data_IF_511224647403
#
_entry.id   IF_511224647403
#
_cell.length_a   1.000
_cell.length_b   1.000
_cell.length_c   1.000
_cell.angle_alpha   90.00
_cell.angle_beta   90.00
_cell.angle_gamma   90.00
#
_symmetry.space_group_name_H-M   'P 1'
#
loop_
_entity.id
_entity.type
_entity.pdbx_description
1 polymer ?
#
# COMPACT_ATOMS: atom_id res chain seq x y z
N UNK A 1 -1.99 -2.46 19.82
CA UNK A 1 -1.97 -0.71 19.10
C UNK A 1 -2.41 0.18 20.38
N UNK A 2 -2.17 1.52 20.13
CA UNK A 2 -2.56 2.65 20.91
C UNK A 2 -4.29 3.39 20.22
N UNK A 3 -5.12 3.14 21.23
CA UNK A 3 -6.63 3.27 21.19
C UNK A 3 -6.24 4.91 20.78
N UNK A 4 -7.13 4.93 19.85
CA UNK A 4 -7.34 6.76 19.35
C UNK A 4 -8.67 7.32 19.88
N UNK A 5 -8.88 7.91 20.54
CA UNK A 5 -10.50 8.29 20.41
C UNK A 5 -11.26 9.39 18.97
N UNK A 6 -12.24 9.24 19.18
CA UNK A 6 -13.14 10.14 18.31
C UNK A 6 -12.30 11.36 17.86
N UNK A 7 -12.24 12.51 19.05
CA UNK A 7 -11.83 13.64 18.95
C UNK A 7 -10.22 13.47 18.49
N UNK A 8 -9.26 12.42 18.77
CA UNK A 8 -8.07 12.50 17.76
C UNK A 8 -8.07 12.02 16.56
N UNK A 9 -9.13 11.45 16.08
CA UNK A 9 -9.48 10.86 15.04
C UNK A 9 -10.06 11.92 14.02
N UNK A 10 -10.81 12.79 14.55
CA UNK A 10 -11.05 14.10 13.92
C UNK A 10 -10.06 15.05 13.37
N UNK A 11 -9.39 15.20 14.63
CA UNK A 11 -7.97 16.17 14.67
C UNK A 11 -6.97 16.17 13.21
N UNK A 12 -6.71 14.57 13.13
CA UNK A 12 -6.04 13.77 12.28
C UNK A 12 -6.53 14.17 10.64
N UNK A 13 -7.72 13.57 10.41
CA UNK A 13 -8.45 14.21 9.55
C UNK A 13 -8.39 15.62 8.91
N UNK A 14 -8.89 16.83 9.94
CA UNK A 14 -8.88 17.76 9.60
C UNK A 14 -7.66 18.35 9.22
N UNK A 15 -6.41 18.29 10.22
CA UNK A 15 -5.03 18.53 9.69
C UNK A 15 -4.86 18.23 8.27
N UNK A 16 -5.11 16.71 8.16
CA UNK A 16 -4.83 16.18 6.61
C UNK A 16 -5.53 17.39 5.82
N UNK A 17 -6.35 17.80 5.78
CA UNK A 17 -7.48 18.56 4.71
C UNK A 17 -7.20 19.72 4.81
N UNK A 18 -6.20 20.52 5.71
CA UNK A 18 -6.26 21.40 6.10
C UNK A 18 -4.54 21.46 5.06
N UNK A 19 -3.44 20.52 5.64
CA UNK A 19 -2.34 20.31 4.46
C UNK A 19 -2.85 20.09 2.72
N UNK A 20 -3.95 19.75 2.49
CA UNK A 20 -4.20 19.67 1.29
C UNK A 20 -4.84 21.17 0.70
N UNK A 21 -5.23 21.63 1.82
CA UNK A 21 -6.25 22.94 1.18
C UNK A 21 -5.12 24.34 0.91
N UNK A 22 -3.97 24.04 2.07
CA UNK A 22 -2.96 24.82 1.88
C UNK A 22 -2.14 24.32 0.07
N UNK A 23 -2.01 23.66 -0.40
CA UNK A 23 -1.63 23.74 -1.45
C UNK A 23 -2.47 23.84 -2.52
N UNK A 24 -3.70 23.66 -2.38
CA UNK A 24 -4.70 24.05 -3.51
C UNK A 24 -5.04 25.92 -3.34
N UNK A 25 -4.97 26.06 -2.48
CA UNK A 25 -4.52 27.72 -1.78
C UNK A 25 -3.66 28.05 -3.10
N UNK A 26 -2.47 27.84 -2.86
CA UNK A 26 -1.40 28.10 -3.61
C UNK A 26 -1.30 27.98 -5.17
N UNK A 27 -1.85 26.78 -5.66
CA UNK A 27 -2.52 26.48 -6.75
C UNK A 27 -3.48 26.71 -7.39
N UNK A 28 -3.86 27.92 -6.63
CA UNK A 28 -5.41 28.60 -7.13
C UNK A 28 -6.60 27.34 -7.39
N UNK A 29 -6.18 26.37 -6.73
CA UNK A 29 -7.63 25.24 -6.90
C UNK A 29 -8.58 25.26 -5.75
N UNK A 30 -9.79 25.47 -6.25
CA UNK A 30 -10.89 25.88 -5.62
C UNK A 30 -11.91 24.41 -4.91
N UNK A 31 -11.75 23.93 -5.43
CA UNK A 31 -11.88 22.38 -5.05
C UNK A 31 -11.32 20.96 -5.54
N UNK A 32 -11.42 19.65 -4.72
CA UNK A 32 -11.02 18.60 -5.26
C UNK A 32 -11.88 17.53 -4.97
N UNK A 33 -11.84 16.35 -6.39
CA UNK A 33 -13.16 15.64 -6.03
C UNK A 33 -12.53 14.30 -5.98
N UNK A 34 -12.59 13.64 -4.85
CA UNK A 34 -12.17 12.18 -4.75
C UNK A 34 -13.56 10.96 -4.74
N UNK A 35 -13.15 10.36 -5.64
CA UNK A 35 -13.90 9.14 -6.41
C UNK A 35 -13.83 7.55 -5.87
N UNK A 36 -14.45 6.94 -5.15
CA UNK A 36 -13.76 5.10 -4.78
C UNK A 36 -15.37 4.84 -4.69
N UNK A 37 -14.65 3.68 -5.75
CA UNK A 37 -15.92 2.95 -5.70
C UNK A 37 -15.31 1.20 -6.11
N UNK A 38 -16.43 0.13 -6.16
CA UNK A 38 -16.15 -1.44 -6.63
C UNK A 38 -15.01 -1.34 -7.65
N UNK A 39 -15.10 -0.50 -8.65
CA UNK A 39 -13.75 -0.95 -10.04
C UNK A 39 -13.35 -0.19 -10.26
N UNK A 40 -13.00 0.84 -9.34
CA UNK A 40 -12.24 2.27 -9.33
C UNK A 40 -12.01 2.77 -7.74
N UNK A 41 -10.87 1.94 -7.20
CA UNK A 41 -10.40 2.25 -5.57
C UNK A 41 -9.58 4.04 -5.21
N UNK A 42 -10.28 4.44 -4.72
CA UNK A 42 -9.63 6.08 -4.26
C UNK A 42 -9.23 5.98 -3.14
N UNK A 43 -8.08 5.65 -2.34
CA UNK A 43 -7.26 5.75 -1.15
C UNK A 43 -7.14 6.94 -0.89
N UNK A 44 -7.46 8.35 -1.32
CA UNK A 44 -7.77 9.34 -0.76
C UNK A 44 -8.66 9.56 -0.01
N UNK A 45 -9.99 9.48 -0.58
CA UNK A 45 -11.11 9.65 0.10
C UNK A 45 -11.13 8.83 1.64
N UNK A 46 -10.62 7.30 1.91
CA UNK A 46 -10.26 7.24 3.35
C UNK A 46 -9.53 7.93 3.87
N UNK A 47 -8.55 8.65 3.70
CA UNK A 47 -6.98 9.33 4.10
C UNK A 47 -7.79 10.49 4.68
N UNK A 48 -9.05 10.82 4.15
CA UNK A 48 -9.20 12.62 4.22
C UNK A 48 -10.35 11.98 5.22
N UNK A 49 -11.21 11.72 5.07
CA UNK A 49 -12.67 11.32 5.96
C UNK A 49 -12.67 10.11 6.82
N UNK A 50 -11.91 8.66 6.31
CA UNK A 50 -12.25 7.73 7.28
C UNK A 50 -12.93 6.51 6.75
N UNK A 51 -14.03 7.28 6.02
CA UNK A 51 -14.65 6.19 4.70
C UNK A 51 -14.43 5.07 4.31
N UNK A 52 -15.14 3.70 4.57
CA UNK A 52 -14.61 3.01 4.26
C UNK A 52 -15.07 2.21 2.65
N UNK A 53 -15.83 2.81 2.52
CA UNK A 53 -16.51 2.01 1.46
C UNK A 53 -17.16 3.49 0.08
N UNK A 54 -17.69 2.64 -0.64
CA UNK A 54 -17.78 3.66 -2.11
C UNK A 54 -18.58 4.96 -1.73
N UNK A 55 -17.65 5.78 -2.33
CA UNK A 55 -18.36 7.54 -2.28
C UNK A 55 -17.45 8.47 -2.54
N UNK A 56 -18.60 9.67 -2.75
CA UNK A 56 -17.60 10.61 -3.41
C UNK A 56 -17.30 11.59 -2.50
N UNK A 57 -16.29 11.80 -2.49
CA UNK A 57 -15.30 13.24 -1.07
C UNK A 57 -14.95 14.38 -2.04
N UNK A 58 -15.68 15.89 -1.65
CA UNK A 58 -15.35 16.77 -2.06
C UNK A 58 -14.85 17.39 -1.04
N UNK A 59 -13.19 18.17 -1.43
CA UNK A 59 -12.94 18.85 -0.30
C UNK A 59 -12.41 20.20 -1.16
N UNK A 60 -13.00 21.67 -0.64
CA UNK A 60 -12.65 22.82 -1.04
C UNK A 60 -11.58 23.51 -0.23
N UNK A 61 -10.87 24.33 -0.82
CA UNK A 61 -9.33 25.10 -0.27
C UNK A 61 -9.81 25.48 0.96
N UNK A 62 -11.14 25.83 1.59
CA UNK A 62 -11.07 25.78 3.30
C UNK A 62 -11.18 25.22 4.38
N UNK A 63 -10.41 23.82 3.67
CA UNK A 63 -10.49 22.20 4.21
C UNK A 63 -12.12 21.88 4.80
N UNK A 64 -13.02 22.64 4.27
CA UNK A 64 -14.27 22.14 4.35
C UNK A 64 -14.32 20.66 3.55
N UNK A 65 -15.34 19.59 4.18
CA UNK A 65 -15.36 18.88 2.66
C UNK A 65 -17.10 18.40 2.78
N UNK A 66 -17.43 17.54 1.79
CA UNK A 66 -18.55 16.69 1.55
C UNK A 66 -18.16 15.53 1.26
N UNK A 67 -18.76 14.68 2.42
CA UNK A 67 -19.37 13.62 1.68
C UNK A 67 -20.16 12.93 1.11
N UNK A 68 -20.18 12.19 0.03
CA UNK A 68 -21.74 11.60 -0.69
C UNK A 68 -21.40 10.21 -0.60
N UNK A 69 -21.49 9.44 0.33
CA UNK A 69 -21.64 7.71 0.18
C UNK A 69 -22.63 6.84 -0.35
N UNK A 70 -21.80 5.66 -0.77
CA UNK A 70 -23.23 5.04 -1.75
C UNK A 70 -23.99 4.40 0.10
N UNK A 71 -23.58 3.93 1.00
CA UNK A 71 -24.17 3.54 2.11
C UNK A 71 -24.11 4.37 3.57
N UNK A 72 -25.04 5.40 3.27
CA UNK A 72 -25.18 6.49 4.63
C UNK A 72 -25.00 6.01 6.12
N UNK A 73 -25.61 4.62 6.74
CA UNK A 73 -25.46 4.19 7.50
C UNK A 73 -23.88 3.93 7.90
N UNK A 74 -23.15 3.25 7.07
CA UNK A 74 -21.89 3.25 7.47
C UNK A 74 -21.09 4.60 7.97
N UNK A 75 -21.54 5.47 6.39
CA UNK A 75 -20.64 6.53 6.90
C UNK A 75 -20.66 7.35 7.61
N UNK A 76 -22.10 7.70 8.44
CA UNK A 76 -22.69 7.98 9.79
C UNK A 76 -21.85 7.74 11.03
N UNK A 77 -21.25 6.43 10.68
CA UNK A 77 -20.85 5.21 11.93
C UNK A 77 -19.25 5.50 11.87
N UNK A 78 -18.73 6.03 10.85
CA UNK A 78 -17.30 5.95 10.30
C UNK A 78 -16.44 7.15 10.00
N UNK A 79 -17.31 7.80 9.46
CA UNK A 79 -17.26 9.57 8.62
C UNK A 79 -16.50 10.40 9.30
N UNK A 80 -15.45 11.39 9.38
CA UNK A 80 -15.25 12.44 9.84
C UNK A 80 -15.27 13.25 8.42
N UNK A 81 -16.48 13.56 8.13
CA UNK A 81 -16.98 14.62 7.25
C UNK A 81 -17.89 16.06 7.90
N UNK A 82 -17.32 17.36 7.15
CA UNK A 82 -18.15 18.30 7.83
C UNK A 82 -19.77 17.98 7.49
N UNK A 83 -19.93 17.84 6.11
CA UNK A 83 -21.10 17.34 5.75
C UNK A 83 -21.57 15.80 5.34
N UNK A 84 -22.63 15.36 5.49
CA UNK A 84 -22.61 13.67 4.64
C UNK A 84 -23.95 13.86 3.94
N UNK A 85 -24.24 13.18 2.51
CA UNK A 85 -25.58 13.53 1.96
C UNK A 85 -25.81 12.16 1.62
N UNK A 86 -26.74 11.47 1.44
CA UNK A 86 -26.93 10.71 0.77
C UNK A 86 -26.54 10.21 -0.76
N UNK A 87 -26.15 9.37 -1.71
CA UNK A 87 -26.32 9.53 -3.34
C UNK A 87 -27.47 9.39 -3.49
N UNK A 88 -28.35 8.91 -3.33
CA UNK A 88 -29.45 8.66 -3.89
C UNK A 88 -30.17 9.90 -3.84
N UNK A 89 -29.77 11.39 -2.98
CA UNK A 89 -30.14 12.33 -3.38
C UNK A 89 -30.15 13.40 -4.42
N UNK A 90 -29.14 12.44 -5.26
CA UNK A 90 -28.57 12.63 -7.09
C UNK A 90 -28.70 11.61 -7.97
N UNK A 91 -30.34 10.57 -7.39
CA UNK A 91 -30.59 9.40 -8.76
C UNK A 91 -28.71 8.50 -8.59
N UNK A 92 -27.66 8.94 -7.80
CA UNK A 92 -27.11 7.88 -7.55
C UNK A 92 -25.95 8.49 -9.35
N UNK A 93 -25.84 9.42 -9.34
CA UNK A 93 -25.53 10.08 -10.64
C UNK A 93 -24.68 10.72 -9.89
N UNK A 94 -23.24 10.99 -10.28
CA UNK A 94 -22.07 11.19 -10.09
C UNK A 94 -21.20 12.69 -10.29
N UNK A 95 -21.99 12.98 -11.66
CA UNK A 95 -22.00 14.28 -12.09
C UNK A 95 -22.86 14.88 -11.71
N UNK A 96 -23.96 14.56 -11.69
CA UNK A 96 -25.09 15.57 -10.97
C UNK A 96 -24.73 15.69 -9.14
N UNK A 97 -24.01 14.99 -8.56
CA UNK A 97 -23.84 15.33 -7.44
C UNK A 97 -22.49 16.18 -7.01
N UNK A 98 -21.32 16.03 -8.15
CA UNK A 98 -20.63 16.66 -7.66
C UNK A 98 -20.73 18.07 -8.43
N UNK A 99 -21.59 18.39 -9.60
CA UNK A 99 -22.23 19.47 -9.61
C UNK A 99 -23.08 20.29 -8.62
N UNK A 100 -23.99 19.47 -8.05
CA UNK A 100 -25.13 20.47 -6.90
C UNK A 100 -24.33 20.63 -5.71
N UNK A 101 -22.88 19.68 -5.46
CA UNK A 101 -22.21 20.43 -4.01
C UNK A 101 -21.43 21.87 -4.57
N UNK A 102 -20.05 21.53 -6.08
CA UNK A 102 -19.75 22.90 -6.10
C UNK A 102 -20.50 23.61 -6.42
N UNK A 103 -21.68 23.73 -6.93
CA UNK A 103 -22.32 25.37 -6.63
C UNK A 103 -22.71 25.69 -5.66
N UNK A 104 -22.87 24.89 -4.60
CA UNK A 104 -22.56 25.67 -2.94
C UNK A 104 -21.45 26.02 -2.76
N UNK A 105 -19.90 25.49 -3.17
CA UNK A 105 -18.90 26.21 -2.80
C UNK A 105 -17.95 26.75 -3.65
N UNK A 106 -18.74 27.26 -4.99
CA UNK A 106 -18.18 28.23 -5.71
C UNK A 106 -17.64 29.64 -5.07
N UNK A 107 -16.96 29.92 -5.48
CA UNK A 107 -16.63 31.25 -4.62
C UNK A 107 -16.69 32.35 -6.01
N UNK A 108 -16.51 33.67 -5.55
CA UNK A 108 -16.94 34.73 -6.53
C UNK A 108 -15.47 34.90 -7.67
N UNK A 109 -15.42 34.79 -9.07
CA UNK A 109 -14.75 34.60 -9.84
C UNK A 109 -14.65 33.43 -10.85
N UNK A 110 -13.12 33.29 -11.29
CA UNK A 110 -12.74 32.00 -11.79
C UNK A 110 -12.73 30.59 -10.69
N UNK A 111 -13.58 29.50 -10.19
CA UNK A 111 -13.49 28.18 -9.90
C UNK A 111 -12.66 27.13 -10.55
N UNK A 112 -12.03 26.63 -10.18
CA UNK A 112 -10.89 24.98 -10.43
C UNK A 112 -11.74 24.23 -9.73
N UNK A 113 -11.53 23.34 -10.23
CA UNK A 113 -11.94 21.74 -9.87
C UNK A 113 -10.88 20.71 -10.22
N UNK A 114 -10.10 20.03 -9.55
CA UNK A 114 -9.25 18.90 -9.84
C UNK A 114 -9.99 17.44 -9.49
N UNK A 115 -10.16 16.67 -10.82
CA UNK A 115 -10.42 15.66 -10.78
C UNK A 115 -9.28 14.80 -10.75
N UNK A 116 -9.77 12.69 -10.52
CA UNK A 116 -8.38 12.26 -10.50
C UNK A 116 -7.64 12.15 -11.80
N UNK A 117 -6.22 12.11 -12.16
CA UNK A 117 -5.75 11.91 -13.20
C UNK A 117 -6.05 10.51 -13.68
N UNK A 118 -6.58 9.55 -13.12
CA UNK A 118 -7.21 7.81 -13.87
C UNK A 118 -8.65 8.53 -13.89
N UNK A 119 -9.51 9.29 -14.18
CA UNK A 119 -10.56 9.26 -14.38
C UNK A 119 -10.29 9.41 -16.13
N UNK A 120 -11.90 8.78 -16.65
CA UNK A 120 -11.56 8.22 -17.80
C UNK A 120 -11.64 9.54 -18.58
N UNK A 121 -11.63 9.03 -20.20
CA UNK A 121 -11.38 10.61 -20.99
C UNK A 121 -13.20 10.67 -21.00
N UNK A 122 -13.67 9.68 -21.18
CA UNK A 122 -15.28 10.00 -21.46
C UNK A 122 -15.92 10.31 -20.34
N UNK A 123 -15.79 10.57 -19.02
CA UNK A 123 -16.07 10.78 -17.42
C UNK A 123 -15.39 12.42 -17.26
N UNK A 124 -14.18 12.43 -17.98
CA UNK A 124 -13.98 13.82 -18.14
C UNK A 124 -14.79 14.96 -18.64
N UNK A 125 -15.19 14.18 -19.85
CA UNK A 125 -16.00 15.33 -20.77
C UNK A 125 -17.48 15.32 -20.25
N UNK A 126 -17.90 14.35 -19.24
CA UNK A 126 -19.04 14.79 -18.53
C UNK A 126 -18.86 16.00 -17.75
N UNK A 127 -18.24 15.66 -16.80
CA UNK A 127 -17.58 16.91 -15.91
C UNK A 127 -17.74 18.06 -16.56
N UNK A 128 -16.60 18.37 -17.61
CA UNK A 128 -16.41 19.16 -18.35
C UNK A 128 -17.95 19.99 -18.97
N UNK A 129 -18.73 19.49 -19.44
CA UNK A 129 -20.17 19.64 -20.37
C UNK A 129 -20.69 19.88 -18.80
N UNK A 130 -21.14 19.39 -17.82
CA UNK A 130 -21.75 19.69 -16.33
C UNK A 130 -21.68 20.66 -16.03
N UNK A 131 -20.06 21.60 -16.00
CA UNK A 131 -19.44 22.19 -15.08
C UNK A 131 -19.17 23.42 -16.06
N UNK A 132 -20.34 24.23 -16.77
CA UNK A 132 -19.07 25.18 -17.71
C UNK A 132 -18.75 26.30 -16.84
N UNK A 133 -19.10 26.76 -15.47
CA UNK A 133 -18.88 27.68 -14.98
C UNK A 133 -17.04 27.19 -14.26
N UNK A 134 -16.94 25.96 -14.44
CA UNK A 134 -15.59 25.51 -13.68
C UNK A 134 -14.45 25.40 -14.89
N UNK A 135 -12.92 25.56 -14.44
CA UNK A 135 -12.08 25.12 -14.98
C UNK A 135 -11.77 23.62 -14.64
N UNK A 136 -12.31 22.52 -15.48
CA UNK A 136 -11.99 21.36 -14.76
C UNK A 136 -11.15 20.80 -14.95
N UNK A 137 -10.12 20.21 -14.65
CA UNK A 137 -8.71 20.00 -14.58
C UNK A 137 -8.45 18.30 -13.94
N UNK A 138 -7.79 17.43 -15.09
CA UNK A 138 -7.47 16.20 -14.92
C UNK A 138 -6.76 16.35 -15.53
N UNK A 139 -5.03 15.92 -14.59
CA UNK A 139 -4.02 16.47 -14.69
C UNK A 139 -2.70 15.30 -14.56
N UNK A 140 -1.61 15.61 -14.31
CA UNK A 140 -0.70 15.58 -13.09
C UNK A 140 -0.16 16.82 -12.48
N UNK A 141 0.68 16.34 -11.31
CA UNK A 141 0.66 17.65 -10.69
C UNK A 141 -0.41 18.10 -9.83
N UNK A 142 -1.37 17.67 -9.75
CA UNK A 142 -2.77 17.55 -9.27
C UNK A 142 -2.90 18.09 -8.04
N UNK A 143 -4.01 18.23 -7.09
CA UNK A 143 -4.36 18.10 -5.90
C UNK A 143 -4.60 16.62 -5.42
N UNK A 144 -4.72 15.96 -6.36
CA UNK A 144 -4.65 14.16 -6.19
C UNK A 144 -3.41 13.38 -6.18
N UNK A 145 -2.16 14.10 -6.81
CA UNK A 145 -0.85 13.84 -6.62
C UNK A 145 0.21 14.20 -5.42
N UNK A 146 -0.72 15.31 -5.00
CA UNK A 146 -0.24 15.59 -3.64
C UNK A 146 -1.07 15.09 -2.64
N UNK A 147 -1.89 14.74 -2.66
CA UNK A 147 -2.86 14.11 -1.76
C UNK A 147 -1.93 12.73 -1.77
N UNK A 148 -1.52 11.78 -2.59
CA UNK A 148 -0.99 10.67 -2.84
C UNK A 148 0.53 10.84 -2.47
N UNK A 149 0.88 12.38 -2.65
CA UNK A 149 2.38 12.29 -2.23
C UNK A 149 1.89 12.40 -0.34
N UNK A 150 1.61 12.96 -0.04
CA UNK A 150 1.11 12.76 1.83
C UNK A 150 0.96 11.68 2.20
N UNK A 151 0.84 10.65 1.68
CA UNK A 151 0.36 9.35 2.66
C UNK A 151 1.88 9.14 3.07
N UNK A 152 2.90 9.55 1.80
CA UNK A 152 4.68 8.50 2.33
C UNK A 152 4.96 9.12 3.44
N UNK A 153 4.39 10.27 4.05
CA UNK A 153 4.88 10.10 5.59
C UNK A 153 3.75 9.77 6.22
N UNK A 154 3.98 8.75 7.15
CA UNK A 154 2.97 8.49 8.04
C UNK A 154 2.63 9.12 9.41
N UNK A 155 1.31 9.33 9.77
CA UNK A 155 1.60 9.83 11.04
C UNK A 155 1.43 8.78 12.20
N UNK A 156 1.19 9.51 13.18
CA UNK A 156 0.97 8.00 14.42
C UNK A 156 0.00 7.07 14.24
N UNK A 157 -1.02 7.92 13.89
CA UNK A 157 -2.38 6.28 13.46
C UNK A 157 -1.93 5.64 12.53
N UNK A 158 -1.80 5.77 11.32
CA UNK A 158 -0.93 5.40 10.15
C UNK A 158 -0.27 4.25 10.78
N UNK A 159 0.98 4.50 11.58
CA UNK A 159 2.16 3.81 11.52
C UNK A 159 1.32 2.80 12.65
N UNK A 160 0.72 3.21 13.78
CA UNK A 160 0.12 2.12 14.73
C UNK A 160 -0.76 1.17 14.34
N UNK A 161 -1.68 1.34 12.74
CA UNK A 161 -2.28 0.96 12.34
C UNK A 161 -1.25 -0.28 11.50
N UNK A 162 -0.49 0.05 11.09
CA UNK A 162 0.34 -0.81 10.43
C UNK A 162 1.54 -1.67 10.61
N UNK A 163 1.81 -1.11 12.16
CA UNK A 163 2.48 -2.15 12.94
C UNK A 163 1.57 -3.32 13.59
N UNK A 164 0.43 -2.54 13.68
CA UNK A 164 -0.76 -4.13 14.50
C UNK A 164 -0.91 -4.88 13.08
N UNK A 165 -0.87 -4.20 11.87
CA UNK A 165 -1.07 -5.06 10.68
C UNK A 165 0.20 -6.03 10.72
N UNK A 166 0.96 -5.72 10.67
CA UNK A 166 2.60 -6.38 11.04
C UNK A 166 2.83 -7.53 11.80
N UNK A 167 2.12 -6.95 13.01
CA UNK A 167 2.05 -8.15 14.04
C UNK A 167 1.48 -8.87 13.89
N UNK A 168 -0.22 -9.03 13.28
CA UNK A 168 -0.51 -10.08 12.87
C UNK A 168 0.21 -10.90 12.02
N UNK A 169 0.61 -9.97 10.72
CA UNK A 169 1.68 -11.24 9.77
C UNK A 169 1.94 -11.79 10.17
N UNK A 170 2.91 -11.62 11.26
CA UNK A 170 4.45 -12.23 12.11
C UNK A 170 3.43 -13.73 12.78
N UNK A 171 2.26 -13.54 13.39
CA UNK A 171 1.58 -14.24 13.99
C UNK A 171 0.87 -15.34 13.24
N UNK A 172 0.69 -15.27 12.11
CA UNK A 172 0.33 -15.97 10.99
C UNK A 172 1.03 -16.77 10.42
N UNK A 173 2.59 -16.05 10.14
CA UNK A 173 3.87 -16.52 9.64
C UNK A 173 3.99 -17.64 11.05
N UNK A 174 3.75 -17.76 12.10
CA UNK A 174 4.87 -18.42 13.16
C UNK A 174 3.40 -19.88 13.07
N UNK A 175 2.38 -19.52 12.94
CA UNK A 175 1.03 -19.83 12.31
C UNK A 175 1.53 -21.16 11.67
N UNK A 176 2.11 -20.65 10.32
CA UNK A 176 2.36 -21.54 8.90
C UNK A 176 3.18 -22.33 9.39
N UNK A 177 4.40 -21.70 9.95
CA UNK A 177 5.24 -22.79 10.22
C UNK A 177 5.51 -23.85 11.21
N UNK A 178 4.19 -23.67 12.64
CA UNK A 178 3.29 -25.14 13.27
C UNK A 178 3.09 -26.23 12.34
N UNK A 179 2.06 -25.20 11.41
CA UNK A 179 1.31 -26.18 10.26
C UNK A 179 2.12 -26.85 9.61
N UNK A 180 3.37 -26.25 8.99
CA UNK A 180 4.60 -26.99 8.15
C UNK A 180 4.48 -28.32 8.66
N UNK A 181 5.14 -27.69 9.48
CA UNK A 181 6.39 -28.94 10.63
C UNK A 181 5.06 -30.33 11.32
N UNK A 182 3.82 -29.90 11.34
CA UNK A 182 2.62 -31.03 11.73
C UNK A 182 2.09 -31.82 10.41
N UNK A 183 2.57 -31.27 9.67
CA UNK A 183 2.34 -31.64 8.17
C UNK A 183 0.27 -31.34 7.66
N UNK A 184 0.46 -29.94 8.15
CA UNK A 184 -1.38 -29.48 8.08
C UNK A 184 -1.32 -28.64 6.74
N UNK A 185 -0.17 -28.00 6.17
CA UNK A 185 -0.29 -27.42 5.05
C UNK A 185 0.54 -28.72 3.83
N UNK A 186 0.17 -28.62 2.83
CA UNK A 186 0.95 -29.49 1.99
C UNK A 186 0.99 -28.65 0.69
N UNK A 187 0.10 -28.00 0.48
CA UNK A 187 -0.07 -27.17 -0.97
C UNK A 187 -0.05 -25.92 -0.92
N UNK A 188 -0.15 -25.30 -2.11
CA UNK A 188 -0.38 -23.73 -2.11
C UNK A 188 -1.28 -22.69 -1.72
N UNK A 189 -2.79 -24.22 -2.11
CA UNK A 189 -3.85 -23.53 -1.61
C UNK A 189 -4.41 -23.78 0.16
N UNK A 190 -3.43 -24.43 0.43
CA UNK A 190 -3.55 -24.90 1.94
C UNK A 190 -3.43 -23.51 2.79
N UNK A 191 -2.10 -23.19 2.25
CA UNK A 191 -1.70 -22.34 2.75
C UNK A 191 -2.41 -20.17 2.62
N UNK A 192 -2.58 -20.30 1.32
CA UNK A 192 -3.40 -19.18 0.80
C UNK A 192 -4.53 -19.25 1.87
N UNK A 193 -5.71 -20.37 1.88
CA UNK A 193 -6.63 -20.31 2.38
C UNK A 193 -6.29 -19.96 4.02
N UNK A 194 -5.18 -21.13 4.57
CA UNK A 194 -5.09 -20.06 5.75
C UNK A 194 -4.60 -19.41 6.60
N UNK A 195 -4.00 -18.29 5.78
CA UNK A 195 -3.51 -16.86 5.77
C UNK A 195 -4.64 -15.95 5.78
N UNK A 196 -5.75 -16.27 4.77
CA UNK A 196 -7.20 -15.85 4.67
C UNK A 196 -8.01 -16.37 5.88
N UNK A 197 -8.03 -17.50 6.04
CA UNK A 197 -8.84 -17.98 7.47
C UNK A 197 -8.46 -16.84 8.60
N UNK A 198 -7.03 -16.89 8.75
CA UNK A 198 -6.55 -16.07 10.34
C UNK A 198 -6.52 -14.43 10.32
N UNK A 199 -6.20 -14.44 9.10
CA UNK A 199 -6.67 -12.70 8.58
C UNK A 199 -7.83 -12.25 9.44
N UNK A 200 -8.87 -13.08 8.83
CA UNK A 200 -10.80 -12.66 9.20
C UNK A 200 -10.09 -12.70 10.51
N UNK A 201 -10.05 -13.74 11.24
CA UNK A 201 -9.81 -14.24 12.54
C UNK A 201 -9.30 -13.36 13.86
N UNK A 202 -7.95 -12.59 12.92
CA UNK A 202 -7.45 -11.66 13.71
C UNK A 202 -8.38 -10.04 13.50
N UNK A 203 -9.19 -10.11 12.92
CA UNK A 203 -10.42 -8.72 12.64
C UNK A 203 -9.77 -8.21 11.70
N UNK A 204 -8.76 -8.35 11.18
CA UNK A 204 -8.04 -7.46 9.29
C UNK A 204 -9.37 -7.50 8.54
N UNK A 205 -9.51 -6.46 7.81
CA UNK A 205 -10.78 -6.46 6.63
C UNK A 205 -10.51 -7.27 5.66
N UNK A 206 -9.25 -7.77 5.01
CA UNK A 206 -8.77 -8.95 3.95
C UNK A 206 -7.28 -8.86 4.16
N UNK A 207 -6.89 -9.67 3.47
CA UNK A 207 -5.61 -9.56 2.83
C UNK A 207 -5.03 -8.54 1.60
N UNK A 208 -3.54 -8.31 2.15
CA UNK A 208 -3.28 -7.15 1.20
C UNK A 208 -3.30 -7.12 -0.36
N UNK A 209 -3.45 -8.14 -0.36
CA UNK A 209 -3.57 -8.38 -2.00
C UNK A 209 -3.51 -10.31 -2.49
N UNK A 210 -3.65 -10.73 -3.08
CA UNK A 210 -3.63 -12.07 -3.27
C UNK A 210 -2.38 -12.86 -3.50
N UNK A 211 -2.81 -13.87 -2.15
CA UNK A 211 -1.71 -14.36 -1.78
C UNK A 211 -0.70 -15.30 -2.91
N UNK A 212 0.39 -14.78 -3.04
CA UNK A 212 1.55 -15.85 -3.80
C UNK A 212 2.65 -17.13 -3.01
N UNK A 213 1.53 -17.72 -3.16
CA UNK A 213 2.42 -19.36 -2.93
C UNK A 213 3.12 -19.65 -4.01
N UNK A 214 4.43 -20.15 -4.28
CA UNK A 214 4.72 -20.57 -5.18
C UNK A 214 6.10 -22.01 -4.54
N UNK A 215 5.48 -23.51 -4.72
CA UNK A 215 6.40 -24.36 -4.97
C UNK A 215 7.96 -24.42 -5.41
N UNK A 216 8.49 -25.26 -5.53
CA UNK A 216 10.07 -24.88 -5.60
C UNK A 216 10.09 -25.06 -7.43
N UNK A 217 8.79 -25.86 -8.10
CA UNK A 217 8.88 -25.55 -9.38
C UNK A 217 8.09 -24.39 -10.17
N UNK A 218 7.57 -23.55 -9.93
CA UNK A 218 7.14 -21.78 -9.69
C UNK A 218 7.96 -20.96 -9.24
N UNK A 219 8.88 -21.20 -7.74
CA UNK A 219 9.33 -20.12 -6.97
C UNK A 219 10.65 -19.24 -8.09
N UNK A 220 10.87 -19.55 -8.90
CA UNK A 220 11.80 -18.74 -9.87
C UNK A 220 11.06 -17.68 -10.66
N UNK A 221 9.89 -17.73 -10.34
CA UNK A 221 8.88 -16.55 -10.86
C UNK A 221 8.62 -15.43 -9.54
N UNK A 222 8.59 -14.26 -10.38
CA UNK A 222 8.88 -13.22 -9.46
C UNK A 222 7.64 -12.60 -8.53
N UNK A 223 6.58 -12.98 -9.79
CA UNK A 223 4.94 -13.08 -9.20
C UNK A 223 4.63 -14.26 -10.35
N UNK A 224 4.26 -16.05 -9.30
CA UNK A 224 3.83 -16.98 -10.03
C UNK A 224 2.37 -16.51 -10.81
N UNK A 225 1.72 -16.94 -11.56
CA UNK A 225 0.50 -16.95 -11.95
C UNK A 225 0.28 -18.18 -12.61
N UNK A 226 -1.10 -18.60 -11.81
CA UNK A 226 -1.79 -18.31 -11.02
C UNK A 226 -1.22 -18.10 -9.79
N UNK A 227 -1.16 -17.52 -8.75
CA UNK A 227 -0.94 -16.74 -7.44
C UNK A 227 -0.94 -18.22 -6.63
N UNK A 228 -1.53 -18.92 -6.78
CA UNK A 228 -0.99 -20.38 -6.03
C UNK A 228 -2.27 -21.18 -6.64
N UNK A 229 -1.74 -22.45 -6.35
CA UNK A 229 -2.55 -23.81 -7.08
C UNK A 229 -2.40 -24.76 -6.05
N UNK A 230 -3.02 -26.39 -6.43
CA UNK A 230 -3.02 -27.36 -6.04
C UNK A 230 -1.65 -27.82 -5.63
N UNK A 231 -0.41 -27.26 -6.14
CA UNK A 231 0.81 -27.52 -6.10
C UNK A 231 1.09 -27.50 -5.14
N UNK A 232 2.53 -28.68 -4.62
CA UNK A 232 2.78 -29.09 -3.21
C UNK A 232 3.66 -27.96 -2.94
N UNK A 233 3.60 -27.37 -1.30
CA UNK A 233 4.02 -26.51 -0.79
C UNK A 233 3.75 -26.49 0.81
N UNK A 234 5.40 -26.48 1.58
CA UNK A 234 6.31 -26.72 0.45
C UNK A 234 7.14 -28.24 0.35
N UNK A 235 7.39 -27.58 -1.05
CA UNK A 235 8.19 -28.77 -1.36
C UNK A 235 9.46 -29.01 -1.55
N UNK A 236 10.13 -30.15 -1.76
CA UNK A 236 11.64 -30.59 -1.68
C UNK A 236 12.30 -29.19 -2.71
N UNK A 237 13.54 -28.62 -1.89
CA UNK A 237 13.88 -27.36 -2.30
C UNK A 237 13.32 -25.82 -1.76
N UNK A 238 13.54 -24.74 -2.98
CA UNK A 238 13.17 -23.15 -2.41
C UNK A 238 11.43 -23.00 -2.86
N UNK A 239 10.66 -22.63 -2.07
CA UNK A 239 9.36 -22.35 -2.04
C UNK A 239 9.14 -20.87 -1.20
N UNK A 240 8.34 -19.86 -2.16
CA UNK A 240 8.37 -19.02 -1.84
C UNK A 240 7.00 -18.32 -1.24
N UNK A 241 6.28 -16.89 -0.29
CA UNK A 241 5.23 -17.55 0.33
C UNK A 241 5.75 -15.71 0.58
N UNK A 242 4.13 -14.85 -0.41
CA UNK A 242 4.43 -13.46 -0.06
C UNK A 242 2.53 -13.56 -0.06
N UNK A 243 2.68 -12.29 1.26
CA UNK A 243 1.63 -12.10 1.71
C UNK A 243 1.39 -11.03 2.56
N UNK A 244 0.50 -9.92 2.63
CA UNK A 244 0.52 -8.66 3.35
C UNK A 244 -1.21 -8.88 4.15
N UNK A 245 -1.34 -8.19 5.00
CA UNK A 245 -2.90 -8.29 5.64
C UNK A 245 -3.20 -6.99 5.90
N UNK A 246 -4.69 -6.35 5.96
CA UNK A 246 -4.78 -5.18 6.09
C UNK A 246 -5.73 -5.21 7.05
N UNK A 247 -5.18 -3.95 8.40
CA UNK A 247 -5.68 -3.50 9.51
C UNK A 247 -6.33 -2.18 9.34
N UNK A 248 -7.42 -2.00 9.53
CA UNK A 248 -8.26 -0.43 9.49
C UNK A 248 -7.58 0.16 8.84
N UNK A 249 -7.28 -0.45 7.78
CA UNK A 249 -7.01 0.21 5.66
C UNK A 249 -5.81 0.05 5.84
N UNK A 250 -4.50 0.25 6.72
CA UNK A 250 -3.14 0.03 6.37
C UNK A 250 -2.83 -1.15 5.90
N UNK A 251 -2.07 -1.78 5.35
CA UNK A 251 -1.34 -2.99 4.73
C UNK A 251 -0.25 -3.38 5.64
N UNK A 252 0.27 -4.72 5.51
CA UNK A 252 1.52 -5.18 5.65
C UNK A 252 2.24 -5.96 4.40
N UNK A 253 3.48 -5.88 4.39
CA UNK A 253 3.52 -6.66 2.99
C UNK A 253 5.22 -7.73 3.74
N UNK A 254 5.08 -8.65 3.34
CA UNK A 254 5.97 -9.91 4.04
C UNK A 254 6.29 -10.90 2.85
N UNK A 255 7.63 -10.93 2.16
CA UNK A 255 7.84 -12.56 1.97
C UNK A 255 9.12 -13.38 2.89
N UNK A 256 8.49 -14.35 2.85
CA UNK A 256 9.35 -15.70 3.36
C UNK A 256 9.97 -16.54 2.88
N UNK A 257 10.92 -17.19 2.31
CA UNK A 257 11.23 -18.67 1.76
C UNK A 257 11.34 -19.52 2.80
N UNK A 258 10.77 -20.82 2.30
CA UNK A 258 11.20 -22.19 2.69
C UNK A 258 11.78 -22.92 1.77
N UNK A 259 13.22 -23.36 2.76
CA UNK A 259 14.14 -24.15 2.67
C UNK A 259 13.82 -25.56 2.85
N UNK A 260 13.18 -26.34 1.98
CA UNK A 260 12.98 -28.24 2.25
C UNK A 260 14.07 -29.41 2.21
N UNK A 261 14.72 -29.57 2.73
CA UNK A 261 15.29 -31.27 2.26
C UNK A 261 16.74 -30.71 2.02
N UNK A 262 17.39 -31.49 1.62
CA UNK A 262 18.55 -31.08 1.01
C UNK A 262 18.91 -30.31 0.02
N UNK A 263 19.59 -28.88 0.30
CA UNK A 263 19.49 -28.05 -1.29
C UNK A 263 21.25 -28.37 -1.44
N UNK A 264 21.23 -28.55 -2.77
CA UNK A 264 22.01 -27.91 -3.84
C UNK A 264 23.20 -26.53 -3.20
N UNK A 265 24.57 -26.62 -3.51
CA UNK A 265 25.52 -25.59 -3.23
C UNK A 265 25.21 -24.32 -3.53
N UNK A 266 24.20 -24.25 -5.21
CA UNK A 266 24.00 -23.35 -5.36
C UNK A 266 22.63 -22.39 -4.99
N UNK A 267 21.71 -23.47 -4.60
CA UNK A 267 20.61 -22.92 -3.65
C UNK A 267 20.94 -22.39 -2.54
N UNK A 268 22.17 -22.69 -1.81
CA UNK A 268 22.69 -22.11 -0.39
C UNK A 268 23.64 -21.20 -0.98
N UNK A 269 24.10 -20.94 -2.04
CA UNK A 269 24.77 -19.90 -2.35
C UNK A 269 23.86 -18.55 -2.40
N UNK A 270 22.52 -18.83 -3.36
CA UNK A 270 21.44 -17.81 -3.31
C UNK A 270 21.04 -17.17 -1.67
N UNK A 271 20.53 -18.19 -0.70
CA UNK A 271 19.99 -17.79 0.44
C UNK A 271 21.08 -16.93 1.18
N UNK A 272 22.16 -17.22 0.91
CA UNK A 272 23.04 -16.62 1.70
C UNK A 272 23.47 -15.45 0.98
N UNK A 273 23.26 -14.66 -0.28
CA UNK A 273 23.14 -13.70 -1.02
C UNK A 273 22.09 -12.57 -0.34
N UNK A 274 20.78 -13.38 -0.78
CA UNK A 274 19.68 -12.13 -0.22
C UNK A 274 19.76 -12.28 0.69
N UNK A 275 20.10 -13.23 1.94
CA UNK A 275 20.33 -12.53 3.80
C UNK A 275 21.37 -11.36 3.80
N UNK A 276 22.51 -11.42 3.19
CA UNK A 276 23.72 -10.61 3.20
C UNK A 276 22.65 -8.80 2.14
N UNK A 277 22.35 -9.42 1.27
CA UNK A 277 21.49 -7.98 0.55
C UNK A 277 20.94 -7.67 1.58
N UNK A 278 19.50 -8.06 2.20
CA UNK A 278 18.75 -8.21 3.20
C UNK A 278 19.23 -7.04 4.45
N UNK A 279 20.43 -7.84 4.96
CA UNK A 279 21.19 -6.96 6.16
C UNK A 279 21.88 -5.67 5.82
N UNK A 280 22.66 -5.97 4.74
CA UNK A 280 23.65 -4.58 3.87
C UNK A 280 22.61 -3.42 3.59
N UNK A 281 21.69 -4.25 2.84
CA UNK A 281 20.45 -3.39 2.20
C UNK A 281 19.76 -2.07 3.20
N UNK A 282 19.65 -2.58 4.50
CA UNK A 282 18.84 -2.24 5.67
C UNK A 282 19.84 -1.21 6.45
N UNK A 283 20.86 -1.02 6.11
CA UNK A 283 21.61 -0.20 7.00
C UNK A 283 21.89 1.14 6.03
N UNK A 284 21.05 1.12 5.02
CA UNK A 284 20.90 2.13 3.78
C UNK A 284 19.51 2.68 3.51
N UNK A 285 17.96 1.89 4.65
CA UNK A 285 16.76 2.52 5.12
C UNK A 285 17.01 3.75 6.37
N UNK A 286 17.89 4.93 5.66
CA UNK A 286 17.88 6.11 7.17
C UNK A 286 17.53 7.31 6.30
N UNK A 287 17.06 8.22 7.42
CA UNK A 287 16.76 10.18 7.40
C UNK A 287 17.86 9.88 6.46
N UNK A 288 17.86 10.41 5.26
CA UNK A 288 18.58 11.68 4.09
C UNK A 288 19.47 10.76 3.64
N UNK A 289 19.63 9.09 3.34
CA UNK A 289 19.96 8.59 2.64
C UNK A 289 19.31 8.71 1.42
N UNK A 290 20.02 8.87 0.44
CA UNK A 290 19.38 8.52 -1.28
C UNK A 290 18.76 7.40 -1.37
N UNK A 291 17.37 7.47 -2.07
CA UNK A 291 16.23 6.19 -2.23
C UNK A 291 17.46 5.18 -3.15
N UNK A 292 17.80 5.69 -4.13
CA UNK A 292 18.97 5.09 -5.21
C UNK A 292 19.91 4.51 -4.69
N UNK A 293 20.94 5.44 -3.31
CA UNK A 293 21.93 4.45 -2.66
C UNK A 293 21.46 3.11 -2.07
N UNK A 294 20.80 2.89 -1.81
CA UNK A 294 19.96 2.00 -1.18
C UNK A 294 20.01 0.59 -2.27
N UNK A 295 18.87 1.05 -3.44
CA UNK A 295 19.27 0.11 -4.56
C UNK A 295 20.36 -0.02 -4.99
N UNK A 296 21.26 0.65 -5.27
CA UNK A 296 22.32 0.67 -5.99
C UNK A 296 23.55 -0.38 -5.17
N UNK A 297 23.69 -0.25 -3.31
CA UNK A 297 23.93 -1.01 -2.79
C UNK A 297 23.50 -2.78 -3.01
N UNK A 298 22.39 -2.79 -3.04
CA UNK A 298 22.10 -4.60 -3.04
C UNK A 298 21.73 -4.78 -3.99
N UNK A 299 22.07 -3.95 -5.41
CA UNK A 299 22.38 -4.60 -6.67
C UNK A 299 24.16 -5.03 -6.93
N UNK A 300 24.85 -4.00 -6.34
CA UNK A 300 26.30 -4.06 -5.92
C UNK A 300 26.62 -5.80 -5.15
N UNK A 301 26.19 -5.90 -4.35
CA UNK A 301 26.05 -7.33 -3.64
C UNK A 301 25.47 -8.14 -4.77
N UNK A 302 24.53 -8.33 -5.20
CA UNK A 302 24.06 -9.43 -6.07
C UNK A 302 25.03 -9.12 -7.43
N UNK A 303 25.52 -8.35 -7.67
CA UNK A 303 26.65 -8.53 -9.14
C UNK A 303 28.19 -9.16 -8.86
N UNK A 304 28.72 -8.62 -7.15
CA UNK A 304 29.48 -9.61 -6.77
C UNK A 304 29.00 -11.16 -6.76
N UNK A 305 28.40 -11.54 -6.61
CA UNK A 305 27.28 -12.78 -6.95
C UNK A 305 27.32 -13.49 -8.26
N UNK A 306 27.81 -12.51 -9.19
CA UNK A 306 27.25 -12.38 -10.88
C UNK A 306 26.09 -12.75 -10.95
N UNK A 307 24.85 -12.11 -10.12
CA UNK A 307 23.80 -12.10 -10.02
C UNK A 307 22.69 -10.99 -10.13
N UNK A 308 21.45 -10.55 -10.40
CA UNK A 308 21.17 -9.70 -10.80
C UNK A 308 19.86 -9.91 -10.39
N UNK A 309 19.08 -8.57 -9.63
CA UNK A 309 17.57 -8.66 -9.40
C UNK A 309 16.89 -7.74 -10.38
N UNK A 310 15.75 -8.60 -10.71
CA UNK A 310 14.89 -8.04 -11.72
C UNK A 310 13.67 -6.91 -11.76
N UNK A 311 13.26 -6.41 -10.46
CA UNK A 311 12.70 -5.74 -10.04
C UNK A 311 13.13 -4.63 -8.67
N UNK A 312 12.13 -4.05 -8.79
CA UNK A 312 12.97 -3.11 -7.55
C UNK A 312 13.25 -3.40 -6.19
N UNK A 313 13.55 -2.75 -5.39
CA UNK A 313 14.57 -3.29 -3.74
C UNK A 313 13.38 -2.90 -3.10
N UNK A 314 12.36 -1.91 -3.43
CA UNK A 314 10.87 -1.51 -2.46
C UNK A 314 10.05 -0.88 -2.87
N UNK A 315 8.99 -0.45 -1.71
CA UNK A 315 8.09 0.39 -2.09
C UNK A 315 7.40 0.71 -0.99
N UNK A 316 7.23 2.26 -0.68
CA UNK A 316 6.13 2.38 0.14
C UNK A 316 4.95 1.37 0.29
N UNK A 317 4.59 1.62 1.10
CA UNK A 317 3.03 0.84 2.00
C UNK A 317 2.41 1.73 3.12
N UNK A 318 0.95 1.77 2.38
CA UNK A 318 -0.21 2.08 3.82
C UNK A 318 -1.46 1.85 3.10
N UNK A 319 -2.63 2.68 2.93
CA UNK A 319 -3.51 2.14 2.72
C UNK A 319 -3.64 1.36 1.57
N UNK A 320 -2.98 1.55 0.22
CA UNK A 320 -2.52 1.01 -0.50
C UNK A 320 -1.34 -0.10 -1.10
N UNK A 321 -1.10 -1.35 -1.36
CA UNK A 321 0.27 -1.84 -1.08
C UNK A 321 1.16 -1.27 -1.79
N UNK A 322 1.41 -0.27 -2.93
CA UNK A 322 2.20 -0.11 -3.56
C UNK A 322 1.73 1.53 -3.27
N UNK A 323 2.70 2.10 -2.79
CA UNK A 323 2.78 4.13 -2.14
C UNK A 323 4.03 4.13 -2.98
N UNK A 324 4.42 5.82 -2.76
CA UNK A 324 5.62 6.47 -3.08
C UNK A 324 6.61 6.18 -1.14
N UNK A 325 7.84 5.84 -1.30
CA UNK A 325 8.99 6.15 -2.54
C UNK A 325 8.73 4.38 -3.25
N UNK A 326 9.06 4.67 -4.37
CA UNK A 326 10.02 3.63 -4.95
C UNK A 326 11.21 3.44 -4.98
N UNK A 327 11.80 2.53 -4.24
CA UNK A 327 12.93 2.15 -3.73
C UNK A 327 13.57 1.14 -5.35
N UNK A 328 14.32 2.05 -6.24
CA UNK A 328 15.12 1.43 -7.37
C UNK A 328 16.06 2.44 -7.62
N UNK A 329 16.59 2.13 -8.61
CA UNK A 329 18.17 2.55 -9.34
C UNK A 329 17.36 4.12 -10.25
N UNK A 330 16.43 3.68 -10.76
CA UNK A 330 15.58 4.89 -11.81
C UNK A 330 14.81 6.01 -10.37
N UNK A 331 14.84 5.91 -9.19
CA UNK A 331 14.23 6.73 -8.46
C UNK A 331 14.76 8.30 -8.80
N UNK A 332 13.96 9.28 -8.49
CA UNK A 332 14.71 10.47 -8.67
C UNK A 332 15.98 10.69 -7.70
N UNK A 333 16.93 11.70 -8.20
CA UNK A 333 18.37 11.70 -7.67
C UNK A 333 18.47 12.17 -6.63
N UNK A 334 17.19 13.27 -5.83
CA UNK A 334 17.18 13.84 -4.64
C UNK A 334 16.55 13.48 -4.20
N UNK A 335 15.60 12.29 -4.42
CA UNK A 335 14.56 11.32 -3.83
C UNK A 335 15.21 10.50 -2.03
N UNK A 336 15.30 11.34 -1.40
CA UNK A 336 15.83 10.68 0.20
C UNK A 336 14.51 9.97 1.29
N UNK A 337 15.20 8.94 1.74
CA UNK A 337 14.22 8.58 3.25
C UNK A 337 13.95 9.38 4.08
N UNK A 338 12.65 9.84 4.52
CA UNK A 338 12.21 10.29 5.22
C UNK A 338 11.57 9.67 6.69
N UNK A 339 11.86 10.67 8.21
CA UNK A 339 11.14 10.10 9.15
C UNK A 339 9.31 9.84 8.92
N UNK A 340 9.04 8.68 9.41
CA UNK A 340 7.47 8.16 8.72
C UNK A 340 7.56 7.62 7.89
N UNK A 341 8.12 7.64 6.80
CA UNK A 341 8.07 6.22 6.08
C UNK A 341 8.25 5.05 6.08
N UNK A 342 7.52 4.26 5.83
CA UNK A 342 7.11 2.80 5.91
C UNK A 342 7.19 1.94 3.84
N UNK A 343 8.23 1.25 4.79
CA UNK A 343 8.90 1.31 3.30
C UNK A 343 8.96 -0.24 2.78
N UNK A 344 9.04 -1.36 2.52
CA UNK A 344 9.75 -2.73 2.08
C UNK A 344 10.97 -2.31 1.73
N UNK A 345 11.60 -3.45 2.17
CA UNK A 345 13.29 -4.10 1.69
C UNK A 345 12.87 -5.75 1.47
N UNK A 346 13.07 -5.66 -0.23
CA UNK A 346 12.63 -6.98 -0.54
C UNK A 346 13.51 -7.95 -1.54
N UNK A 347 14.98 -7.99 -1.19
CA UNK A 347 16.07 -8.67 -2.02
C UNK A 347 15.40 -9.75 -2.60
N UNK A 348 15.65 -10.26 -3.99
CA UNK A 348 14.92 -10.95 -4.31
C UNK A 348 16.07 -12.09 -5.30
N UNK A 349 16.40 -13.59 -5.67
CA UNK A 349 16.98 -13.98 -6.55
C UNK A 349 16.14 -15.21 -7.39
N UNK A 350 16.35 -15.04 -8.56
CA UNK A 350 15.20 -16.34 -9.56
C UNK A 350 16.23 -16.98 -10.42
N UNK A 351 16.23 -18.26 -10.27
CA UNK A 351 16.66 -19.23 -10.95
C UNK A 351 15.64 -20.14 -11.56
N UNK A 352 15.68 -20.56 -12.71
CA UNK A 352 14.72 -21.36 -13.29
C UNK A 352 14.54 -23.12 -12.58
N UNK A 353 16.68 -23.15 -13.01
CA UNK A 353 16.43 -24.68 -12.32
C UNK A 353 16.56 -24.67 -10.69
N UNK A 354 17.00 -23.50 -10.12
CA UNK A 354 17.33 -23.60 -8.45
C UNK A 354 15.91 -23.34 -7.69
N UNK A 355 15.24 -22.53 -8.52
CA UNK A 355 13.81 -22.03 -7.92
C UNK A 355 14.18 -20.33 -7.35
N UNK A 356 13.68 -19.68 -6.20
CA UNK A 356 13.37 -17.90 -5.97
C UNK A 356 13.67 -18.04 -4.56
N UNK A 357 14.66 -17.23 -4.13
CA UNK A 357 14.34 -16.72 -2.48
C UNK A 357 14.13 -15.20 -2.77
N UNK A 358 13.31 -14.99 -2.21
CA UNK A 358 12.82 -13.68 -1.56
C UNK A 358 12.78 -13.15 -0.04
N UNK A 359 12.95 -12.44 0.87
CA UNK A 359 12.89 -11.58 2.10
C UNK A 359 12.73 -10.50 1.82
N UNK A 360 11.46 -10.19 2.48
CA UNK A 360 11.18 -8.92 3.07
C UNK A 360 10.31 -8.30 4.01
N UNK A 361 10.62 -7.42 4.41
CA UNK A 361 10.10 -6.96 5.73
C UNK A 361 9.57 -5.94 5.03
N UNK A 362 8.81 -5.26 6.26
CA UNK A 362 8.46 -3.76 6.63
C UNK A 362 9.49 -2.75 6.96
N UNK A 363 10.15 -1.78 6.76
CA UNK A 363 10.59 -1.00 7.49
C UNK A 363 10.34 0.58 7.74
N UNK A 364 9.94 0.58 8.60
CA UNK A 364 10.01 2.38 9.29
C UNK A 364 10.76 2.97 9.53
N UNK A 365 10.93 4.17 9.16
CA UNK A 365 12.21 5.41 8.63
C UNK A 365 11.71 5.88 10.11
N UNK A 366 12.82 6.44 10.96
CA UNK A 366 12.93 6.84 12.19
C UNK A 366 13.97 8.09 11.83
N UNK A 367 13.55 9.01 13.10
CA UNK A 367 14.51 9.78 13.27
C UNK A 367 16.31 9.28 13.07
N UNK A 368 16.18 8.46 14.41
CA UNK A 368 17.56 7.44 14.56
C UNK A 368 18.24 6.65 13.64
N UNK A 369 17.22 6.19 12.69
CA UNK A 369 17.41 5.00 11.82
C UNK A 369 16.73 4.29 11.06
N UNK A 370 16.18 3.24 11.39
CA UNK A 370 14.79 2.54 10.92
C UNK A 370 14.70 1.39 12.31
N UNK A 371 13.28 0.82 11.64
CA UNK A 371 12.62 -0.21 12.58
C UNK A 371 12.12 -1.03 11.97
N UNK A 372 12.14 -2.31 12.02
CA UNK A 372 11.82 -3.17 11.10
C UNK A 372 10.50 -3.88 11.69
N UNK A 373 9.47 -3.72 11.52
CA UNK A 373 8.26 -3.99 11.78
C UNK A 373 7.46 -5.57 11.11
N UNK A 374 8.53 -6.10 10.09
CA UNK A 374 7.88 -7.49 10.05
C UNK A 374 8.78 -8.13 10.45
N UNK A 375 8.98 -9.95 10.22
CA UNK A 375 9.88 -10.70 10.54
C UNK A 375 9.59 -12.02 9.97
N UNK A 376 10.05 -11.50 8.34
CA UNK A 376 10.50 -12.46 7.09
C UNK A 376 11.23 -13.12 7.75
N UNK A 377 11.87 -14.39 7.19
CA UNK A 377 12.75 -15.18 7.51
C UNK A 377 13.03 -16.46 6.25
N UNK A 378 14.66 -17.20 6.66
CA UNK A 378 14.56 -18.41 5.99
C UNK A 378 13.57 -19.62 6.60
N UNK A 379 12.54 -20.28 6.40
CA UNK A 379 12.31 -21.54 7.24
C UNK A 379 12.58 -22.78 6.81
N UNK A 380 13.94 -23.44 7.49
CA UNK A 380 14.06 -24.74 7.09
C UNK A 380 13.60 -25.96 7.64
N UNK A 381 13.23 -26.61 6.67
CA UNK A 381 12.60 -28.40 7.26
C UNK A 381 13.17 -28.81 6.88
#
# INVERSE_FOLDING_TARGET
MKEFTPEEMKEIYERRRSDLAAFMVENKITAVVFSDNEDHRDANLRYFCGHVSDGILIVKNDASCVLIPWDINLAELNAFADKIIPFTRYERNTVRAVKAVLTTMADKGKNVVDVSPDTSYLDFLKFVDALPDWDVRCRKDSAHDFATAMRAIKDSYEIECTKEAAKIGDKIIDGIEQRIRKGKIKTETDVALFIESECRKYGCERTGFDTLAAGPSRSFAIHCFPNYTAGQWPGEGLSILDFGVVYKGYTSDTTLTVAKGKLCKEQEELIALVEKAAKEGLKYYKKGITIRAAAAKVDEIFAKGKRSMPHGLGHGIGLQIHEYPFVRQRAEADSVFLPGMIVTLEPGLYDKDLGGVRLENDVLITEEGNEVITNSRIIRL
#
